data_IF_393765724326
#
_entry.id   IF_393765724326
#
_cell.length_a   1.000
_cell.length_b   1.000
_cell.length_c   1.000
_cell.angle_alpha   90.00
_cell.angle_beta   90.00
_cell.angle_gamma   90.00
#
_symmetry.space_group_name_H-M   'P 1'
#
loop_
_entity.id
_entity.type
_entity.pdbx_description
1 polymer ?
#
# COMPACT_ATOMS: atom_id res chain seq x y z
N UNK A 1 -11.80 23.82 -3.74
CA UNK A 1 -10.63 22.60 -4.10
C UNK A 1 -11.76 21.57 -3.84
N UNK A 2 -11.78 20.93 -4.79
CA UNK A 2 -12.37 19.36 -4.96
C UNK A 2 -12.15 18.57 -3.69
N UNK A 3 -13.19 17.54 -3.19
CA UNK A 3 -12.35 16.42 -2.00
C UNK A 3 -11.31 15.83 -3.22
N UNK A 4 -11.44 15.47 -4.23
CA UNK A 4 -10.54 14.52 -4.91
C UNK A 4 -9.14 15.39 -4.99
N UNK A 5 -9.04 16.66 -5.36
CA UNK A 5 -7.70 17.17 -5.72
C UNK A 5 -7.03 17.31 -4.07
N UNK A 6 -7.66 17.12 -2.58
CA UNK A 6 -7.30 17.52 -1.61
C UNK A 6 -6.73 16.12 -1.25
N UNK A 7 -7.68 14.93 -1.64
CA UNK A 7 -6.76 13.46 -1.59
C UNK A 7 -5.44 12.93 -2.05
N UNK A 8 -5.65 13.83 -3.60
CA UNK A 8 -4.00 13.63 -4.05
C UNK A 8 -2.89 14.72 -3.57
N UNK A 9 -3.80 15.79 -3.09
CA UNK A 9 -2.27 16.73 -2.32
C UNK A 9 -1.99 15.83 -1.44
N UNK A 10 -2.86 15.13 -0.55
CA UNK A 10 -1.93 14.65 0.55
C UNK A 10 -1.17 12.96 0.03
N UNK A 11 -1.57 12.39 -0.54
CA UNK A 11 -0.95 11.32 -1.01
C UNK A 11 0.51 11.53 -1.76
N UNK A 12 0.33 13.07 -2.57
CA UNK A 12 1.90 13.19 -2.88
C UNK A 12 2.52 13.71 -2.20
N UNK A 13 2.16 14.45 -0.64
CA UNK A 13 2.88 14.75 0.41
C UNK A 13 3.52 13.29 1.01
N UNK A 14 2.74 12.56 0.87
CA UNK A 14 2.95 11.38 1.57
C UNK A 14 4.32 10.39 1.02
N UNK A 15 3.93 10.80 -0.43
CA UNK A 15 4.73 9.74 -1.21
C UNK A 15 6.11 10.32 -1.10
N UNK A 16 6.20 11.81 -1.53
CA UNK A 16 7.37 12.81 -1.67
C UNK A 16 8.59 12.73 -0.33
N UNK A 17 7.74 13.07 0.45
CA UNK A 17 8.43 13.70 1.69
C UNK A 17 8.61 12.73 2.84
N UNK A 18 7.57 11.51 2.62
CA UNK A 18 7.61 10.67 3.78
C UNK A 18 7.47 10.95 5.37
N UNK A 19 7.19 12.21 5.55
CA UNK A 19 7.19 12.91 6.88
C UNK A 19 5.52 13.19 7.21
N UNK A 20 4.60 12.74 6.54
CA UNK A 20 3.52 12.56 6.78
C UNK A 20 2.81 11.28 7.27
N UNK A 21 2.14 10.78 8.34
CA UNK A 21 1.26 9.93 8.33
C UNK A 21 -0.24 10.02 8.93
N UNK A 22 -0.93 9.64 7.93
CA UNK A 22 -2.18 9.40 8.53
C UNK A 22 -2.92 8.81 9.77
N UNK A 23 -3.25 9.13 10.68
CA UNK A 23 -3.74 8.54 11.79
C UNK A 23 -5.38 7.84 11.87
N UNK A 24 -5.52 7.18 11.53
CA UNK A 24 -7.13 6.82 11.85
C UNK A 24 -7.29 6.02 13.33
N UNK A 25 -8.56 6.36 14.12
CA UNK A 25 -8.74 5.10 14.76
C UNK A 25 -9.82 4.51 14.66
N UNK A 26 -9.73 3.38 15.10
CA UNK A 26 -11.11 2.09 14.93
C UNK A 26 -10.46 0.64 16.24
N UNK A 27 -11.68 -0.37 16.00
CA UNK A 27 -11.15 -1.13 16.83
C UNK A 27 -11.60 -2.66 16.47
N UNK A 28 -10.86 -3.18 15.74
CA UNK A 28 -11.17 -4.66 14.72
C UNK A 28 -11.83 -5.99 15.47
N UNK A 29 -11.76 -5.65 17.33
CA UNK A 29 -12.37 -6.59 17.73
C UNK A 29 -14.11 -6.09 17.89
N UNK A 30 -14.46 -4.94 17.62
CA UNK A 30 -15.49 -4.57 17.59
C UNK A 30 -15.70 -4.35 16.44
N UNK A 31 -15.23 -4.64 15.09
CA UNK A 31 -15.75 -3.86 13.85
C UNK A 31 -15.96 -2.89 13.65
N UNK A 32 -14.82 -1.55 14.28
CA UNK A 32 -15.34 -0.33 14.16
C UNK A 32 -14.21 0.49 13.45
N UNK A 33 -14.57 1.24 12.15
CA UNK A 33 -13.85 1.45 11.48
C UNK A 33 -12.80 0.76 10.65
N UNK A 34 -13.42 -0.27 10.37
CA UNK A 34 -12.68 -1.09 9.33
C UNK A 34 -13.14 -0.77 7.88
N UNK A 35 -14.11 -0.20 7.52
CA UNK A 35 -14.70 0.08 6.29
C UNK A 35 -13.70 1.29 5.62
N UNK A 36 -13.44 2.44 7.29
CA UNK A 36 -13.26 3.62 6.92
C UNK A 36 -11.37 3.24 6.60
N UNK A 37 -10.99 2.07 7.56
CA UNK A 37 -9.17 1.82 7.39
C UNK A 37 -9.18 1.29 5.90
N UNK A 38 -10.07 0.95 5.66
CA UNK A 38 -9.71 0.21 3.63
C UNK A 38 -9.72 1.08 3.01
N UNK A 39 -10.64 2.35 2.63
CA UNK A 39 -11.18 3.40 2.03
C UNK A 39 -9.89 3.92 2.04
N UNK A 40 -9.11 4.73 3.14
CA UNK A 40 -8.00 5.50 3.28
C UNK A 40 -6.81 4.55 2.93
N UNK A 41 -6.34 2.91 3.18
CA UNK A 41 -5.78 2.75 2.32
C UNK A 41 -5.67 3.01 0.73
N UNK A 42 -6.69 3.05 0.39
CA UNK A 42 -6.96 2.98 -1.11
C UNK A 42 -6.71 4.49 -1.62
N UNK A 43 -7.18 5.44 -0.81
CA UNK A 43 -7.12 6.88 -1.13
C UNK A 43 -5.62 7.86 -0.80
N UNK A 44 -4.84 6.86 0.36
CA UNK A 44 -3.45 7.75 1.01
C UNK A 44 -2.38 6.88 0.33
N UNK A 45 -2.63 5.75 0.42
CA UNK A 45 -1.53 4.77 0.00
C UNK A 45 -1.16 4.90 -1.60
N UNK A 46 0.44 5.02 -1.94
CA UNK A 46 0.91 4.71 -2.88
C UNK A 46 0.81 3.66 -3.93
N UNK A 47 0.24 4.13 -5.34
CA UNK A 47 -0.16 3.08 -6.12
C UNK A 47 1.43 2.57 -6.54
N UNK A 48 1.80 1.56 -6.72
CA UNK A 48 2.86 0.91 -7.06
C UNK A 48 3.73 1.44 -8.89
N UNK A 49 3.48 2.03 -9.42
CA UNK A 49 3.65 2.85 -10.30
C UNK A 49 3.67 4.44 -9.71
N UNK A 50 3.68 4.68 -9.04
CA UNK A 50 3.95 6.02 -8.21
C UNK A 50 4.96 6.38 -7.33
N UNK A 51 5.83 4.98 -6.80
CA UNK A 51 6.84 4.79 -5.68
C UNK A 51 8.30 5.27 -6.40
N UNK A 52 8.77 6.34 -5.42
CA UNK A 52 10.04 7.00 -6.71
C UNK A 52 11.10 5.97 -6.52
N UNK A 53 11.80 5.43 -7.62
CA UNK A 53 13.23 4.72 -7.95
C UNK A 53 12.46 3.36 -8.61
N UNK A 54 10.67 3.23 -8.70
CA UNK A 54 10.11 2.25 -9.44
C UNK A 54 10.68 2.69 -10.87
N UNK A 55 11.50 2.75 -11.59
CA UNK A 55 12.33 3.00 -12.97
C UNK A 55 12.10 1.60 -13.62
N UNK A 56 10.57 0.70 -13.20
CA UNK A 56 10.30 -0.29 -14.04
C UNK A 56 9.74 0.05 -15.01
N UNK A 57 9.80 0.97 -15.61
CA UNK A 57 8.63 1.20 -16.82
C UNK A 57 8.44 1.00 -18.48
N UNK A 58 10.28 0.95 -18.45
CA UNK A 58 10.96 0.47 -19.87
C UNK A 58 11.65 -0.81 -19.58
N UNK A 59 11.78 -1.26 -18.42
CA UNK A 59 12.41 -3.07 -18.19
C UNK A 59 11.70 -3.63 -17.77
N UNK A 60 11.01 -5.09 -18.48
CA UNK A 60 10.90 -6.42 -18.51
C UNK A 60 9.80 -6.59 -17.38
N UNK A 61 9.68 -7.58 -17.18
CA UNK A 61 8.93 -8.10 -15.54
C UNK A 61 9.75 -8.52 -14.66
N UNK A 62 9.98 -8.22 -13.73
CA UNK A 62 10.87 -8.29 -12.36
C UNK A 62 9.86 -8.73 -11.22
N UNK A 63 10.25 -9.81 -10.94
CA UNK A 63 9.28 -10.68 -9.66
C UNK A 63 10.63 -10.87 -8.40
N UNK A 64 10.55 -10.19 -7.33
CA UNK A 64 10.91 -10.48 -5.97
C UNK A 64 10.39 -11.29 -5.20
N UNK A 65 10.99 -12.85 -4.68
CA UNK A 65 10.55 -13.21 -3.85
C UNK A 65 11.10 -12.93 -2.58
N UNK A 66 9.99 -12.46 -1.69
CA UNK A 66 9.88 -12.07 -0.27
C UNK A 66 9.66 -12.73 0.83
N UNK A 67 9.40 -13.98 0.25
CA UNK A 67 9.10 -15.10 1.58
C UNK A 67 8.81 -17.03 1.01
N UNK A 68 9.27 -17.51 1.18
CA UNK A 68 9.40 -19.00 1.22
C UNK A 68 8.59 -19.66 2.35
N UNK A 69 7.40 -20.52 2.61
CA UNK A 69 6.92 -20.97 3.34
C UNK A 69 7.32 -22.40 3.10
N UNK A 70 7.59 -23.36 4.13
CA UNK A 70 7.50 -24.29 4.04
C UNK A 70 6.44 -25.41 5.23
N UNK A 71 5.70 -25.58 4.44
CA UNK A 71 4.17 -26.16 4.90
C UNK A 71 4.32 -27.90 4.89
N UNK A 72 3.93 -28.24 5.95
CA UNK A 72 4.22 -30.03 5.76
C UNK A 72 3.42 -30.76 5.33
N UNK A 73 2.25 -30.34 4.76
CA UNK A 73 1.65 -31.25 3.56
C UNK A 73 1.50 -30.69 1.93
N UNK A 74 2.38 -29.47 2.29
CA UNK A 74 2.62 -29.08 0.79
C UNK A 74 4.08 -28.62 0.60
N UNK A 75 4.27 -28.86 -0.84
CA UNK A 75 5.78 -28.56 -1.43
C UNK A 75 5.91 -26.70 -1.33
N UNK A 76 7.93 -26.21 -0.90
CA UNK A 76 7.89 -24.97 -0.56
C UNK A 76 7.20 -24.21 -1.74
N UNK A 77 6.18 -22.95 -0.48
CA UNK A 77 5.84 -21.95 -1.06
C UNK A 77 6.56 -21.04 -1.52
N UNK A 78 6.94 -20.27 -2.44
CA UNK A 78 7.73 -19.13 -2.67
C UNK A 78 6.68 -18.39 -3.08
N UNK A 79 6.40 -17.18 -2.65
CA UNK A 79 5.91 -15.73 -2.66
C UNK A 79 6.54 -14.75 -3.25
N UNK A 80 6.00 -14.24 -4.28
CA UNK A 80 6.81 -13.16 -5.29
C UNK A 80 6.59 -12.30 -5.73
#
# INVERSE_FOLDING_TARGET
ISSTQLIEAICRLMIRDQRYVPVLVGSSIKNIGVPTLLDAIVNFLPHARTIPGSSISNMGTFMYIFKTVHDRQKLPLSFA
#
